data_IF_290748800870
#
_entry.id   IF_290748800870
#
_cell.length_a   1.000
_cell.length_b   1.000
_cell.length_c   1.000
_cell.angle_alpha   90.00
_cell.angle_beta   90.00
_cell.angle_gamma   90.00
#
_symmetry.space_group_name_H-M   'P 1'
#
loop_
_entity.id
_entity.type
_entity.pdbx_description
1 polymer ?
#
# COMPACT_ATOMS: atom_id res chain seq x y z
N UNK A 1 -6.98 -9.98 -36.18
CA UNK A 1 -7.46 -8.52 -35.78
C UNK A 1 -7.33 -8.21 -34.46
N UNK A 2 -6.18 -7.17 -34.62
CA UNK A 2 -5.54 -7.02 -33.18
C UNK A 2 -6.88 -6.36 -32.50
N UNK A 3 -7.24 -6.95 -31.29
CA UNK A 3 -7.85 -6.27 -30.20
C UNK A 3 -7.13 -5.75 -29.53
N UNK A 4 -7.47 -3.91 -29.93
CA UNK A 4 -6.15 -2.81 -29.11
C UNK A 4 -6.63 -2.75 -27.72
N UNK A 5 -5.55 -2.07 -26.90
CA UNK A 5 -5.53 -1.98 -25.79
C UNK A 5 -6.69 -0.91 -25.27
N UNK A 6 -7.53 -0.62 -26.26
CA UNK A 6 -9.21 -0.34 -25.76
C UNK A 6 -10.14 -1.03 -25.68
N UNK A 7 -10.15 -2.51 -25.74
CA UNK A 7 -10.59 -3.54 -25.67
C UNK A 7 -10.25 -3.62 -23.85
N UNK A 8 -9.09 -3.93 -23.67
CA UNK A 8 -8.56 -4.50 -22.10
C UNK A 8 -8.82 -3.42 -21.39
N UNK A 9 -9.17 -1.43 -21.55
CA UNK A 9 -9.87 -0.90 -21.13
C UNK A 9 -11.22 -0.65 -20.43
N UNK A 10 -12.18 -1.23 -21.44
CA UNK A 10 -13.33 -1.10 -21.74
C UNK A 10 -13.58 -2.75 -20.88
N UNK A 11 -12.82 -3.62 -20.64
CA UNK A 11 -13.38 -5.18 -19.98
C UNK A 11 -12.59 -4.54 -18.43
N UNK A 12 -12.08 -3.96 -17.90
CA UNK A 12 -11.67 -3.53 -16.59
C UNK A 12 -12.40 -2.13 -16.22
N UNK A 13 -13.22 -1.36 -16.80
CA UNK A 13 -14.16 -0.43 -16.49
C UNK A 13 -15.04 -0.83 -15.92
N UNK A 14 -15.54 -2.61 -15.96
CA UNK A 14 -16.51 -3.30 -15.91
C UNK A 14 -16.74 -4.22 -14.88
N UNK A 15 -14.81 -4.88 -14.67
CA UNK A 15 -14.65 -5.70 -13.38
C UNK A 15 -13.49 -5.76 -13.66
N UNK A 16 -13.48 -5.40 -12.11
CA UNK A 16 -12.19 -4.73 -11.08
C UNK A 16 -11.60 -6.32 -11.11
N UNK A 17 -10.29 -6.29 -11.45
CA UNK A 17 -9.43 -7.93 -11.43
C UNK A 17 -8.91 -7.71 -10.03
N UNK A 18 -8.95 -8.67 -9.36
CA UNK A 18 -8.37 -8.81 -8.04
C UNK A 18 -6.45 -9.27 -8.51
N UNK A 19 -6.18 -9.92 -9.49
CA UNK A 19 -4.76 -9.81 -10.08
C UNK A 19 -5.16 -9.57 -11.41
N UNK A 20 -3.52 -9.16 -11.98
CA UNK A 20 -3.49 -8.95 -13.19
C UNK A 20 -2.63 -9.93 -13.80
N UNK A 21 -2.17 -10.54 -14.79
CA UNK A 21 -1.08 -11.41 -15.34
C UNK A 21 -0.62 -10.84 -16.65
N UNK A 22 0.56 -10.54 -16.46
CA UNK A 22 1.05 -9.38 -17.77
C UNK A 22 2.06 -10.42 -18.94
N UNK A 23 1.96 -11.24 -19.97
CA UNK A 23 3.09 -11.76 -20.50
C UNK A 23 4.01 -10.04 -21.22
N UNK A 24 5.39 -10.31 -21.04
CA UNK A 24 6.45 -9.27 -21.38
C UNK A 24 6.72 -9.59 -22.80
N UNK A 25 6.93 -10.96 -23.33
CA UNK A 25 6.35 -11.29 -24.50
C UNK A 25 5.39 -10.89 -25.81
N UNK A 26 5.29 -9.74 -25.19
CA UNK A 26 3.70 -9.54 -26.47
C UNK A 26 4.45 -8.87 -27.52
N UNK A 27 3.91 -9.91 -29.19
CA UNK A 27 4.53 -9.73 -30.72
C UNK A 27 4.47 -8.12 -30.87
N UNK A 28 3.52 -7.19 -30.40
CA UNK A 28 2.88 -6.09 -30.94
C UNK A 28 3.41 -4.89 -30.24
N UNK A 29 3.30 -4.73 -28.81
CA UNK A 29 4.17 -3.89 -27.76
C UNK A 29 4.75 -4.32 -26.86
N UNK A 30 5.80 -3.57 -26.22
CA UNK A 30 6.96 -3.63 -25.36
C UNK A 30 6.33 -3.72 -24.08
N UNK A 31 6.06 -5.05 -23.45
CA UNK A 31 5.03 -5.39 -21.98
C UNK A 31 5.54 -4.85 -20.60
N UNK A 32 6.76 -3.97 -20.75
CA UNK A 32 7.47 -2.99 -19.82
C UNK A 32 6.72 -1.51 -19.79
N UNK A 33 6.47 -1.18 -21.09
CA UNK A 33 5.66 0.05 -21.12
C UNK A 33 4.04 -0.37 -20.69
N UNK A 34 3.29 -1.26 -20.86
CA UNK A 34 2.19 -1.35 -20.45
C UNK A 34 2.23 -1.62 -19.46
N UNK A 35 3.29 -1.96 -17.98
CA UNK A 35 3.46 -2.28 -17.28
C UNK A 35 3.23 -0.85 -16.85
N UNK A 36 4.25 -0.16 -17.29
CA UNK A 36 4.46 1.76 -16.74
C UNK A 36 3.11 2.35 -16.59
N UNK A 37 2.21 1.64 -18.13
CA UNK A 37 0.67 2.23 -18.36
C UNK A 37 -0.09 2.07 -16.98
N UNK A 38 0.09 1.06 -16.49
CA UNK A 38 -0.70 -0.06 -15.86
C UNK A 38 -0.77 0.76 -14.51
N UNK A 39 0.24 1.15 -14.14
CA UNK A 39 0.69 1.40 -12.57
C UNK A 39 0.11 3.23 -12.85
N UNK A 40 -0.23 3.83 -13.84
CA UNK A 40 -0.62 5.27 -13.70
C UNK A 40 -2.15 5.27 -13.24
N UNK A 41 -2.86 4.06 -13.17
CA UNK A 41 -3.98 4.29 -13.00
C UNK A 41 -4.26 3.19 -11.96
N UNK A 42 -3.79 2.22 -11.95
CA UNK A 42 -4.34 1.23 -10.90
C UNK A 42 -2.91 0.21 -9.71
N UNK A 43 -3.20 0.10 -8.74
CA UNK A 43 -2.49 -1.10 -7.45
C UNK A 43 -3.07 -2.33 -7.55
N UNK A 44 -3.70 -2.69 -8.10
CA UNK A 44 -4.02 -4.23 -8.08
C UNK A 44 -2.44 -4.72 -8.61
N UNK A 45 -2.42 -6.28 -8.20
CA UNK A 45 -1.15 -6.91 -8.34
C UNK A 45 -1.24 -7.24 -10.10
N UNK A 46 0.13 -6.71 -10.22
CA UNK A 46 0.48 -7.42 -11.55
C UNK A 46 1.64 -8.29 -11.32
N UNK A 47 1.41 -9.46 -11.85
CA UNK A 47 2.46 -10.88 -12.09
C UNK A 47 3.18 -11.42 -13.37
N UNK A 48 4.27 -10.92 -13.73
CA UNK A 48 4.79 -10.38 -15.02
C UNK A 48 4.93 -11.85 -15.01
N UNK A 49 4.96 -12.38 -16.73
CA UNK A 49 5.56 -13.76 -16.82
C UNK A 49 6.42 -13.40 -18.30
N UNK A 50 7.20 -13.85 -18.47
CA UNK A 50 8.54 -13.36 -19.26
C UNK A 50 9.45 -15.06 -19.46
N UNK A 51 9.70 -14.68 -20.31
CA UNK A 51 10.31 -15.92 -21.42
C UNK A 51 12.38 -15.69 -20.79
N UNK A 52 12.72 -14.20 -20.10
CA UNK A 52 13.79 -13.87 -20.09
C UNK A 52 14.44 -14.43 -19.28
N UNK A 53 15.73 -14.60 -18.90
CA UNK A 53 16.39 -14.99 -17.73
C UNK A 53 17.51 -13.92 -17.24
N UNK A 54 17.88 -12.92 -18.11
CA UNK A 54 18.33 -11.77 -17.96
C UNK A 54 18.02 -11.17 -16.61
N UNK A 55 18.73 -11.22 -15.61
CA UNK A 55 18.16 -10.65 -14.30
C UNK A 55 18.17 -9.10 -14.29
N UNK A 56 18.90 -8.38 -15.18
CA UNK A 56 18.71 -7.11 -15.39
C UNK A 56 17.12 -6.94 -15.86
N UNK A 57 16.50 -7.60 -16.55
CA UNK A 57 14.84 -7.48 -17.17
C UNK A 57 13.86 -7.59 -16.05
N UNK A 58 14.23 -8.20 -14.75
CA UNK A 58 13.28 -8.94 -13.83
C UNK A 58 13.58 -7.39 -13.11
N UNK A 59 14.84 -7.22 -12.54
CA UNK A 59 15.04 -5.92 -11.79
C UNK A 59 13.75 -4.79 -12.58
N UNK A 60 14.22 -4.55 -13.94
CA UNK A 60 13.55 -2.87 -14.19
C UNK A 60 11.69 -3.49 -14.64
N UNK A 61 11.65 -4.50 -14.65
CA UNK A 61 10.15 -4.79 -14.30
C UNK A 61 9.33 -4.52 -13.21
N UNK A 62 10.21 -4.69 -11.86
CA UNK A 62 10.02 -5.00 -10.79
C UNK A 62 10.19 -3.27 -10.38
N UNK A 63 11.00 -2.38 -10.89
CA UNK A 63 11.61 -1.44 -10.53
C UNK A 63 9.92 -0.37 -11.42
N UNK A 64 9.26 -0.96 -12.60
CA UNK A 64 8.39 -0.58 -13.27
C UNK A 64 6.85 -0.95 -12.58
N UNK A 65 7.56 -1.56 -11.54
CA UNK A 65 5.93 -1.32 -10.14
C UNK A 65 5.41 -3.11 -10.60
N UNK A 66 5.79 -4.30 -11.08
CA UNK A 66 5.28 -4.93 -10.89
C UNK A 66 5.19 -6.04 -9.46
N UNK A 67 4.66 -6.71 -9.19
CA UNK A 67 4.26 -7.30 -7.44
C UNK A 67 5.05 -8.69 -7.29
N UNK A 68 5.52 -9.57 -8.84
CA UNK A 68 6.48 -10.53 -8.85
C UNK A 68 6.12 -10.65 -10.00
N UNK A 69 7.15 -11.93 -10.50
CA UNK A 69 7.58 -12.55 -11.58
C UNK A 69 7.40 -13.50 -12.13
N UNK A 70 7.43 -14.96 -12.83
CA UNK A 70 7.56 -15.77 -13.17
C UNK A 70 8.42 -16.61 -14.77
N UNK A 71 8.77 -16.76 -14.83
CA UNK A 71 9.88 -17.04 -15.80
C UNK A 71 9.34 -18.65 -16.73
N UNK A 72 9.26 -18.23 -17.78
CA UNK A 72 8.81 -19.53 -18.50
C UNK A 72 9.81 -20.84 -19.15
N UNK A 73 9.83 -21.77 -18.87
CA UNK A 73 8.63 -22.66 -18.37
C UNK A 73 8.11 -22.38 -17.04
N UNK A 74 6.72 -22.48 -16.89
CA UNK A 74 6.86 -23.25 -15.40
C UNK A 74 5.52 -23.56 -15.11
N UNK A 75 5.44 -23.94 -14.14
CA UNK A 75 4.09 -24.65 -13.67
C UNK A 75 3.18 -24.29 -13.49
N UNK A 76 2.01 -24.58 -13.95
CA UNK A 76 0.72 -23.90 -13.21
C UNK A 76 0.48 -24.37 -12.01
N UNK A 77 1.06 -25.39 -10.97
CA UNK A 77 1.62 -25.29 -9.00
C UNK A 77 1.97 -23.98 -9.24
N UNK A 78 3.25 -23.71 -9.68
CA UNK A 78 4.01 -22.48 -9.34
C UNK A 78 3.15 -21.39 -9.68
N UNK A 79 2.36 -20.81 -10.75
CA UNK A 79 1.60 -19.76 -11.07
C UNK A 79 0.84 -19.77 -9.96
N UNK A 80 -0.43 -20.64 -9.23
CA UNK A 80 -1.24 -20.68 -8.93
C UNK A 80 -1.00 -20.11 -7.28
N UNK A 81 0.30 -20.64 -6.74
CA UNK A 81 1.17 -20.51 -5.92
C UNK A 81 1.59 -18.85 -5.62
N UNK A 82 2.29 -18.73 -6.46
CA UNK A 82 2.52 -16.96 -6.68
C UNK A 82 1.36 -16.31 -6.17
N UNK A 83 0.61 -16.22 -7.78
CA UNK A 83 -1.20 -15.52 -7.30
C UNK A 83 -1.74 -15.60 -5.84
N UNK A 84 -1.82 -16.73 -5.13
CA UNK A 84 -2.38 -16.40 -4.06
C UNK A 84 -1.79 -15.79 -3.28
N UNK A 85 -0.03 -15.88 -3.22
CA UNK A 85 0.61 -14.57 -2.08
C UNK A 85 0.38 -13.68 -2.42
N UNK A 86 0.60 -13.29 -4.06
CA UNK A 86 -0.26 -11.68 -4.30
C UNK A 86 -1.50 -11.49 -3.86
N UNK A 87 -2.80 -12.38 -4.25
CA UNK A 87 -3.99 -11.85 -3.79
C UNK A 87 -4.11 -12.07 -2.04
N UNK A 88 -3.90 -12.37 -1.47
CA UNK A 88 -3.36 -12.43 0.24
C UNK A 88 -2.88 -11.15 0.76
N UNK A 89 -2.05 -10.91 -0.16
CA UNK A 89 -1.26 -9.54 0.38
C UNK A 89 -2.62 -8.54 0.11
N UNK A 90 -3.39 -8.43 -1.01
CA UNK A 90 -4.20 -7.50 -1.60
C UNK A 90 -5.89 -7.88 -1.30
N UNK A 91 -6.09 -8.93 -0.37
CA UNK A 91 -7.07 -8.73 0.04
C UNK A 91 -7.29 -7.73 1.06
N UNK A 92 -8.31 -6.72 1.01
CA UNK A 92 -8.70 -5.97 2.24
C UNK A 92 -9.30 -6.52 3.68
N UNK A 93 -9.98 -7.93 3.15
CA UNK A 93 -10.94 -8.39 4.15
C UNK A 93 -9.25 -9.26 5.17
N UNK A 94 -7.96 -9.06 4.45
CA UNK A 94 -6.73 -9.84 5.49
C UNK A 94 -5.77 -8.14 6.04
N UNK A 95 -6.15 -7.28 5.82
CA UNK A 95 -5.21 -6.35 6.90
C UNK A 95 -5.60 -6.39 7.91
N UNK A 96 -4.70 -6.58 8.59
CA UNK A 96 -4.87 -6.90 10.23
C UNK A 96 -5.85 -6.32 10.67
N UNK A 97 -7.37 -6.47 10.86
CA UNK A 97 -8.40 -5.12 11.25
C UNK A 97 -7.83 -4.49 12.57
N UNK A 98 -7.42 -5.89 13.35
CA UNK A 98 -6.67 -5.11 14.93
C UNK A 98 -5.50 -5.55 14.74
N UNK A 99 -4.91 -4.18 15.42
CA UNK A 99 -3.40 -3.62 15.36
C UNK A 99 -3.31 -3.32 16.84
N UNK A 100 -2.39 -3.66 17.56
CA UNK A 100 -1.70 -3.41 19.09
C UNK A 100 -0.55 -2.97 18.66
N UNK A 101 -0.39 -1.72 19.67
CA UNK A 101 0.76 -0.97 19.64
C UNK A 101 0.84 -0.24 21.23
N UNK A 102 1.18 -1.73 21.80
CA UNK A 102 1.75 -1.32 23.23
C UNK A 102 -0.08 -1.65 24.03
N UNK A 103 -0.33 -0.81 24.89
CA UNK A 103 -1.19 -0.74 25.18
C UNK A 103 -2.83 -0.56 24.40
N UNK A 104 -2.30 0.07 23.44
CA UNK A 104 -3.30 0.53 22.73
C UNK A 104 -3.71 -0.40 21.25
N UNK A 105 -5.26 -0.42 21.34
CA UNK A 105 -5.67 -1.68 20.34
C UNK A 105 -6.33 -0.64 19.42
N UNK A 106 -6.31 -1.05 17.84
CA UNK A 106 -7.36 -0.09 16.78
C UNK A 106 -7.94 -1.54 15.88
N UNK A 107 -9.03 -1.79 16.46
CA UNK A 107 -10.09 -2.22 15.01
C UNK A 107 -10.34 -1.42 13.58
N UNK A 108 -9.72 -1.97 12.80
CA UNK A 108 -10.27 -1.11 11.55
C UNK A 108 -11.68 -1.44 11.45
N UNK A 109 -12.07 -2.69 11.63
CA UNK A 109 -13.32 -3.00 10.94
C UNK A 109 -14.61 -2.45 11.53
N UNK A 110 -14.09 -1.67 12.88
CA UNK A 110 -14.95 -1.52 13.82
C UNK A 110 -14.90 -0.05 13.68
N UNK A 111 -13.99 0.47 13.43
CA UNK A 111 -13.51 1.99 13.48
C UNK A 111 -13.03 2.38 15.26
N UNK A 112 -12.80 1.28 15.85
CA UNK A 112 -12.66 1.46 17.51
C UNK A 112 -11.12 1.51 17.62
N UNK A 113 -11.07 2.32 18.79
CA UNK A 113 -9.30 2.43 19.19
C UNK A 113 -9.40 2.79 21.00
N UNK A 114 -9.19 1.92 21.15
CA UNK A 114 -9.01 1.65 22.80
C UNK A 114 -7.79 1.85 23.67
N UNK A 115 -7.05 2.24 24.86
CA UNK A 115 -6.12 1.68 25.32
C UNK A 115 -6.57 1.47 26.83
N UNK A 116 -6.25 -0.10 27.30
CA UNK A 116 -6.88 -0.47 28.29
C UNK A 116 -8.13 -0.83 27.67
N UNK A 117 -9.13 -0.56 28.86
CA UNK A 117 -10.73 -0.10 28.71
C UNK A 117 -11.52 0.39 28.11
N UNK A 118 -10.55 1.78 28.21
CA UNK A 118 -10.79 2.92 27.46
C UNK A 118 -11.07 3.54 26.19
N UNK A 119 -12.09 3.49 25.70
CA UNK A 119 -12.62 3.98 24.51
C UNK A 119 -11.46 5.57 23.93
N UNK A 120 -10.35 5.71 23.12
CA UNK A 120 -10.13 6.97 22.47
C UNK A 120 -10.72 7.11 21.29
N UNK A 121 -11.64 8.42 21.70
CA UNK A 121 -12.41 9.31 20.63
C UNK A 121 -11.62 10.31 19.64
N UNK A 122 -11.16 9.26 18.73
CA UNK A 122 -10.69 10.68 17.33
C UNK A 122 -11.35 11.05 16.37
N UNK A 123 -11.05 12.22 16.27
CA UNK A 123 -11.89 12.67 14.67
C UNK A 123 -11.31 11.92 13.55
N UNK A 124 -11.89 12.33 12.24
CA UNK A 124 -12.39 11.58 11.06
C UNK A 124 -10.72 12.13 10.47
N UNK A 125 -9.54 12.85 10.57
CA UNK A 125 -8.74 13.28 10.19
C UNK A 125 -7.43 12.75 11.05
N UNK A 126 -8.03 12.70 12.56
CA UNK A 126 -6.59 12.15 13.15
C UNK A 126 -6.91 10.30 13.39
N UNK A 127 -8.07 9.90 12.87
CA UNK A 127 -7.92 8.38 12.54
C UNK A 127 -8.04 8.14 11.33
N UNK A 128 -8.26 9.14 10.23
CA UNK A 128 -7.81 8.89 8.65
C UNK A 128 -6.05 8.68 8.94
N UNK A 129 -5.26 9.46 9.93
CA UNK A 129 -3.78 9.55 9.34
C UNK A 129 -3.77 8.20 10.37
N UNK A 130 -4.26 7.86 11.53
CA UNK A 130 -3.72 6.40 12.18
C UNK A 130 -3.50 5.36 11.45
N UNK A 131 -5.25 5.15 10.42
CA UNK A 131 -5.40 4.48 9.95
C UNK A 131 -4.03 4.34 8.81
N UNK A 132 -4.11 5.08 8.00
CA UNK A 132 -2.69 5.12 6.93
C UNK A 132 -1.63 4.77 7.71
N UNK A 133 -0.93 5.36 8.65
CA UNK A 133 0.43 5.17 9.27
C UNK A 133 0.01 3.52 9.54
N UNK A 134 -0.57 2.76 9.89
CA UNK A 134 -1.17 1.42 10.30
C UNK A 134 -0.85 0.60 9.51
N UNK A 135 -1.75 0.45 8.12
CA UNK A 135 -1.41 0.12 7.32
C UNK A 135 -0.02 0.11 6.32
N UNK A 136 1.00 0.98 6.13
CA UNK A 136 2.18 1.20 5.98
C UNK A 136 3.27 1.01 7.38
N UNK A 137 2.47 0.36 8.48
CA UNK A 137 3.20 -0.04 9.77
C UNK A 137 4.85 -0.56 9.10
N UNK A 138 5.94 0.35 9.42
CA UNK A 138 7.53 0.58 9.34
C UNK A 138 7.81 1.19 8.31
N UNK A 139 6.92 1.98 7.63
CA UNK A 139 7.28 2.43 6.45
C UNK A 139 7.12 4.31 6.69
N UNK A 140 8.01 4.69 6.14
CA UNK A 140 7.94 6.10 6.19
C UNK A 140 6.42 6.55 5.31
N UNK A 141 5.75 7.34 5.75
CA UNK A 141 4.84 7.90 5.05
C UNK A 141 5.02 9.82 4.72
N UNK A 142 5.24 9.82 3.81
CA UNK A 142 5.76 11.25 3.40
C UNK A 142 4.67 12.66 3.74
N UNK A 143 4.64 13.42 4.30
CA UNK A 143 4.39 14.23 4.54
C UNK A 143 2.91 14.85 3.37
N UNK A 144 3.75 14.91 2.07
CA UNK A 144 2.53 14.79 1.00
C UNK A 144 1.78 13.62 0.69
N UNK A 145 2.25 12.46 0.94
CA UNK A 145 1.30 11.11 1.35
C UNK A 145 0.00 11.48 1.66
N UNK A 146 0.29 11.79 2.75
CA UNK A 146 -0.78 11.72 4.13
C UNK A 146 -1.48 12.68 3.71
N UNK A 147 -0.60 13.83 3.74
CA UNK A 147 -1.79 15.22 2.81
C UNK A 147 -2.69 14.90 1.61
N UNK A 148 -2.20 14.28 1.19
CA UNK A 148 -2.86 14.09 -0.26
C UNK A 148 -3.97 13.19 -0.33
N UNK A 149 -3.86 11.78 0.86
CA UNK A 149 -4.70 11.26 0.92
C UNK A 149 -5.69 11.25 2.05
N UNK A 150 -5.53 12.32 2.92
CA UNK A 150 -6.71 12.94 4.28
C UNK A 150 -6.85 13.76 3.57
N UNK A 151 -6.27 14.82 2.62
CA UNK A 151 -7.42 16.23 2.66
C UNK A 151 -7.14 16.43 1.14
N UNK A 152 -6.80 15.58 0.31
CA UNK A 152 -6.89 15.41 -1.09
C UNK A 152 -5.37 16.68 -1.77
N UNK A 153 -5.20 16.75 -3.28
CA UNK A 153 -4.20 16.78 -3.50
C UNK A 153 -3.99 18.02 -3.73
N UNK A 154 -4.84 18.96 -3.31
CA UNK A 154 -4.91 20.57 -3.38
C UNK A 154 -4.32 20.99 -2.14
N UNK A 155 -3.90 19.99 -0.83
CA UNK A 155 -3.42 20.74 0.51
C UNK A 155 -2.11 19.99 0.28
N UNK A 156 -1.27 19.41 -0.79
CA UNK A 156 -0.38 18.52 -0.75
C UNK A 156 0.97 19.38 0.13
N UNK A 157 0.89 20.61 0.80
CA UNK A 157 2.20 21.86 0.98
C UNK A 157 1.58 21.84 2.40
N UNK A 158 0.34 21.51 2.86
CA UNK A 158 -0.13 22.49 4.28
C UNK A 158 0.69 21.40 5.21
N UNK A 159 1.46 21.38 5.55
CA UNK A 159 2.19 20.43 6.64
C UNK A 159 1.71 21.35 7.99
N UNK A 160 1.49 22.12 8.22
CA UNK A 160 0.72 22.60 9.38
C UNK A 160 0.10 21.92 9.71
N UNK A 161 -0.98 21.82 9.00
CA UNK A 161 -2.60 20.97 9.37
C UNK A 161 -1.89 19.89 9.77
N UNK A 162 -1.27 18.64 9.18
CA UNK A 162 -0.67 17.33 9.33
C UNK A 162 -0.17 17.73 10.55
N UNK A 163 0.97 18.46 11.00
CA UNK A 163 1.67 18.79 12.40
C UNK A 163 0.66 18.19 13.54
N UNK A 164 -0.02 20.06 13.56
CA UNK A 164 -1.02 20.17 14.33
C UNK A 164 -2.26 18.28 14.73
N UNK A 165 -3.03 17.87 13.95
CA UNK A 165 -3.39 16.70 13.71
C UNK A 165 -2.61 15.90 14.57
N UNK A 166 -1.16 15.00 14.31
CA UNK A 166 -0.17 14.27 14.40
C UNK A 166 -0.15 14.83 16.19
N UNK A 167 -0.09 15.95 16.27
CA UNK A 167 0.11 16.30 17.83
C UNK A 167 -0.85 16.19 18.20
N UNK A 168 -2.42 16.42 18.57
CA UNK A 168 -3.41 15.82 18.89
C UNK A 168 -3.34 14.44 18.88
N UNK A 169 -3.38 13.60 17.91
CA UNK A 169 -3.18 12.56 18.03
C UNK A 169 -2.33 11.27 18.59
N UNK A 170 -1.39 12.17 18.73
CA UNK A 170 -0.08 11.60 20.51
C UNK A 170 -0.89 12.04 21.33
N UNK A 171 -1.52 12.83 21.87
CA UNK A 171 -1.72 13.73 23.20
C UNK A 171 -2.90 12.60 23.27
N UNK A 172 -4.13 12.13 22.49
CA UNK A 172 -5.21 11.32 22.80
C UNK A 172 -4.49 10.03 22.48
N UNK A 173 -3.23 9.61 22.12
CA UNK A 173 -2.83 8.17 22.28
C UNK A 173 -1.83 7.88 23.51
N UNK A 174 -1.99 9.23 24.05
CA UNK A 174 -0.42 9.20 25.34
C UNK A 174 0.72 8.67 24.91
N UNK A 175 0.92 8.99 23.24
CA UNK A 175 1.90 9.03 22.61
C UNK A 175 2.83 10.05 22.83
N UNK A 176 3.86 10.33 24.66
CA UNK A 176 3.64 11.73 25.00
C UNK A 176 5.89 11.64 25.16
N UNK A 177 6.53 10.05 25.35
CA UNK A 177 7.52 9.91 25.61
C UNK A 177 8.31 10.16 24.40
N UNK A 178 9.17 11.19 24.06
CA UNK A 178 10.19 11.12 22.88
C UNK A 178 10.62 10.18 22.38
N UNK A 179 11.63 9.04 23.22
CA UNK A 179 12.27 8.24 23.25
C UNK A 179 11.56 6.85 22.74
N UNK A 180 10.34 6.38 22.78
CA UNK A 180 9.17 5.29 22.75
C UNK A 180 8.07 5.68 22.12
N UNK A 181 7.96 6.84 21.44
CA UNK A 181 6.97 7.25 20.34
C UNK A 181 6.52 5.97 19.52
N UNK A 182 4.76 5.73 19.23
CA UNK A 182 4.71 5.08 18.41
C UNK A 182 4.78 5.53 17.25
N UNK A 183 4.70 7.13 16.83
CA UNK A 183 4.68 8.19 15.70
C UNK A 183 5.55 8.34 16.21
N UNK A 184 6.40 8.47 15.08
CA UNK A 184 7.89 8.91 14.62
C UNK A 184 7.76 9.81 13.65
N UNK A 185 8.65 11.15 14.14
CA UNK A 185 8.74 11.97 13.10
C UNK A 185 10.20 11.25 12.08
N UNK A 186 10.09 11.47 10.49
CA UNK A 186 11.33 11.66 10.25
C UNK A 186 11.71 12.66 9.34
N UNK A 187 12.61 13.40 9.69
CA UNK A 187 12.92 14.67 9.58
C UNK A 187 12.64 15.24 8.34
N UNK A 188 12.05 16.24 7.92
CA UNK A 188 12.32 16.77 6.58
C UNK A 188 10.97 15.67 5.74
N UNK A 189 11.12 14.25 6.14
CA UNK A 189 10.11 13.63 5.44
C UNK A 189 8.99 12.93 5.51
N UNK A 190 8.46 12.75 6.72
CA UNK A 190 7.12 12.43 7.12
C UNK A 190 6.94 11.69 8.31
N UNK A 191 6.13 10.62 8.35
CA UNK A 191 6.10 9.54 10.02
C UNK A 191 5.68 8.51 9.48
N UNK A 192 6.07 7.87 10.51
CA UNK A 192 5.34 6.39 10.62
C UNK A 192 6.00 5.69 11.77
N UNK A 193 4.64 4.61 11.52
CA UNK A 193 4.14 3.93 12.99
C UNK A 193 5.43 3.02 13.26
N UNK A 194 5.75 2.67 14.70
CA UNK A 194 6.79 1.85 15.15
C UNK A 194 5.74 0.66 16.05
N UNK A 195 5.76 -0.41 15.86
CA UNK A 195 5.06 -1.65 16.52
C UNK A 195 6.16 -1.90 17.27
N UNK A 196 6.33 -1.82 18.89
CA UNK A 196 6.63 -2.44 19.78
C UNK A 196 6.62 -4.01 19.18
N UNK A 197 8.15 -4.77 19.22
CA UNK A 197 8.24 -5.78 18.42
C UNK A 197 8.60 -6.57 17.45
N UNK A 198 9.81 -5.74 16.62
CA UNK A 198 10.20 -5.97 15.57
C UNK A 198 11.56 -5.37 15.83
N UNK A 199 11.86 -6.81 16.71
CA UNK A 199 13.73 -7.12 16.35
C UNK A 199 13.88 -7.73 16.04
#
# INVERSE_FOLDING_TARGET
RSRGLGDVYKRQALKRPDAIILDLGLPDINGLEVLKQLREWTQVPILILTAWDREDEKVDALDAGADDYLTKPFSGRELLARLRVMLRRNRPDREPSVFRLGPIVVDLSSRRVEKGKEEIHLTSKEYGILRLLLLHQGKVMTHRQLLREIWGPQHEEDTHYLRAHIAHLRQKLGDSDPENRIIRAESGLGYRIVADGAE
#
